data_IF_166211387359
#
_entry.id   IF_166211387359
#
_cell.length_a   1.000
_cell.length_b   1.000
_cell.length_c   1.000
_cell.angle_alpha   90.00
_cell.angle_beta   90.00
_cell.angle_gamma   90.00
#
_symmetry.space_group_name_H-M   'P 1'
#
loop_
_entity.id
_entity.type
_entity.pdbx_description
1 polymer ?
#
# COMPACT_ATOMS: atom_id res chain seq x y z
N UNK A 1 7.21 14.93 44.30
CA UNK A 1 7.35 14.27 45.18
C UNK A 1 6.71 12.80 44.53
N UNK A 2 5.72 12.47 44.47
CA UNK A 2 5.07 11.33 43.52
C UNK A 2 6.48 11.12 42.52
N UNK A 3 6.14 11.74 41.42
CA UNK A 3 7.25 11.39 40.38
C UNK A 3 8.61 10.68 40.77
N UNK A 4 9.52 11.14 42.13
CA UNK A 4 10.23 10.14 42.44
C UNK A 4 9.93 8.98 42.96
N UNK A 5 9.08 8.89 43.97
CA UNK A 5 8.72 7.90 44.57
C UNK A 5 8.97 6.68 43.54
N UNK A 6 7.75 7.44 41.94
CA UNK A 6 7.80 6.17 40.90
C UNK A 6 9.16 5.69 40.66
N UNK A 7 9.99 6.85 40.14
CA UNK A 7 11.04 6.18 39.43
C UNK A 7 12.26 5.50 40.08
N UNK A 8 12.11 6.17 41.96
CA UNK A 8 13.20 5.29 42.29
C UNK A 8 13.13 4.06 43.01
N UNK A 9 11.56 3.97 43.56
CA UNK A 9 10.84 2.79 44.41
C UNK A 9 10.04 2.52 43.43
N UNK A 10 9.33 2.49 42.61
CA UNK A 10 8.57 1.68 41.71
C UNK A 10 7.17 1.95 42.62
N UNK A 11 7.17 2.73 43.24
CA UNK A 11 5.80 2.98 44.00
C UNK A 11 4.50 3.27 43.25
N UNK A 12 3.81 1.67 43.05
CA UNK A 12 2.91 1.71 41.89
C UNK A 12 1.25 2.69 42.51
N UNK A 13 1.20 2.76 44.02
CA UNK A 13 0.47 3.99 44.35
C UNK A 13 0.78 5.44 44.31
N UNK A 14 1.79 5.74 43.91
CA UNK A 14 2.61 7.18 43.89
C UNK A 14 2.16 7.13 42.34
N UNK A 15 2.38 6.11 41.62
CA UNK A 15 2.24 6.41 39.79
C UNK A 15 0.75 6.46 40.00
N UNK A 16 -0.83 5.75 40.06
CA UNK A 16 -1.97 5.97 40.52
C UNK A 16 -2.02 7.38 40.47
N UNK A 17 -1.58 7.65 41.82
CA UNK A 17 -1.97 9.11 42.36
C UNK A 17 -1.72 10.64 41.24
N UNK A 18 -0.24 9.81 40.70
CA UNK A 18 0.23 11.07 38.91
C UNK A 18 -1.04 11.29 38.51
N UNK A 19 -0.75 9.61 37.82
CA UNK A 19 -2.03 9.41 36.35
C UNK A 19 -3.39 9.84 36.60
N UNK A 20 -3.98 10.05 38.21
CA UNK A 20 -5.09 10.53 38.51
C UNK A 20 -5.46 11.66 38.83
N UNK A 21 -4.43 12.62 39.25
CA UNK A 21 -4.21 13.62 39.46
C UNK A 21 -3.98 14.49 37.78
N UNK A 22 -4.09 13.84 36.88
CA UNK A 22 -3.17 14.39 35.43
C UNK A 22 -4.35 13.97 34.65
N UNK A 23 -5.59 13.22 35.02
CA UNK A 23 -6.53 12.75 34.14
C UNK A 23 -7.37 14.00 33.26
N UNK A 24 -7.94 14.73 34.32
CA UNK A 24 -8.36 15.94 33.54
C UNK A 24 -7.74 16.66 32.34
N UNK A 25 -6.22 16.64 32.12
CA UNK A 25 -5.56 17.17 31.11
C UNK A 25 -5.60 15.90 29.64
N UNK A 26 -5.46 14.56 29.94
CA UNK A 26 -5.94 13.97 29.47
C UNK A 26 -7.40 13.81 28.57
N UNK A 27 -8.48 14.01 29.21
CA UNK A 27 -9.82 14.14 28.90
C UNK A 27 -9.11 15.29 27.93
N UNK A 28 -9.20 16.18 28.49
CA UNK A 28 -8.82 17.89 28.06
C UNK A 28 -8.25 17.74 26.29
N UNK A 29 -7.38 17.10 25.99
CA UNK A 29 -6.78 16.38 25.31
C UNK A 29 -7.60 15.92 24.00
N UNK A 30 -8.06 14.57 24.99
CA UNK A 30 -9.12 13.86 23.96
C UNK A 30 -10.06 14.40 23.22
N UNK A 31 -10.61 15.56 23.97
CA UNK A 31 -11.85 16.04 23.33
C UNK A 31 -11.27 17.11 21.93
N UNK A 32 -10.10 17.10 21.88
CA UNK A 32 -9.56 18.41 20.66
C UNK A 32 -9.43 17.29 19.35
N UNK A 33 -8.92 16.28 19.78
CA UNK A 33 -9.60 15.09 18.90
C UNK A 33 -10.78 14.21 18.24
N UNK A 34 -12.21 15.13 19.17
CA UNK A 34 -13.00 14.43 18.68
C UNK A 34 -13.27 14.47 17.22
N UNK A 35 -13.13 15.80 16.38
CA UNK A 35 -13.05 16.10 14.97
C UNK A 35 -13.05 14.88 14.32
N UNK A 36 -11.95 13.98 14.77
CA UNK A 36 -11.06 12.54 13.81
C UNK A 36 -12.31 11.81 13.64
N UNK A 37 -13.65 12.05 14.55
CA UNK A 37 -14.80 10.84 14.24
C UNK A 37 -14.40 9.04 15.17
N UNK A 38 -13.11 9.23 15.72
CA UNK A 38 -12.93 8.44 16.77
C UNK A 38 -14.30 8.34 17.88
N UNK A 39 -14.46 7.19 18.53
CA UNK A 39 -15.25 7.16 19.79
C UNK A 39 -14.15 7.73 21.06
N UNK A 40 -15.04 8.44 21.46
CA UNK A 40 -14.70 9.28 22.79
C UNK A 40 -13.99 8.52 23.96
N UNK A 41 -14.40 7.35 23.98
CA UNK A 41 -14.37 6.52 25.28
C UNK A 41 -12.30 6.05 24.74
N UNK A 42 -12.32 5.47 23.51
CA UNK A 42 -11.21 5.04 22.96
C UNK A 42 -10.38 6.31 23.04
N UNK A 43 -10.44 7.28 23.05
CA UNK A 43 -9.43 8.69 22.90
C UNK A 43 -9.13 8.64 23.81
N UNK A 44 -10.01 8.87 25.13
CA UNK A 44 -9.62 9.27 26.14
C UNK A 44 -8.49 7.85 27.14
N UNK A 45 -8.92 6.43 26.65
CA UNK A 45 -7.83 5.52 27.01
C UNK A 45 -6.80 5.55 26.20
N UNK A 46 -6.62 5.83 25.04
CA UNK A 46 -5.27 6.67 24.74
C UNK A 46 -4.72 7.64 24.93
N UNK A 47 -5.27 8.35 25.15
CA UNK A 47 -4.79 9.68 26.12
C UNK A 47 -4.16 9.23 27.49
N UNK A 48 -5.07 8.42 28.43
CA UNK A 48 -4.51 7.27 29.65
C UNK A 48 -3.15 6.96 29.18
N UNK A 49 -3.18 5.99 27.87
CA UNK A 49 -1.86 5.18 28.00
C UNK A 49 -0.91 6.18 27.59
N UNK A 50 -0.82 7.34 26.87
CA UNK A 50 -0.18 8.64 26.94
C UNK A 50 0.46 8.99 27.84
N UNK A 51 -0.55 9.20 28.88
CA UNK A 51 -0.33 9.71 30.34
C UNK A 51 0.48 8.58 31.43
N UNK A 52 0.49 7.19 31.13
CA UNK A 52 1.50 5.97 31.68
C UNK A 52 2.87 6.15 30.72
N UNK A 53 2.51 6.32 29.36
CA UNK A 53 4.36 6.33 28.84
C UNK A 53 5.17 7.68 28.99
N UNK A 54 4.15 8.63 29.50
CA UNK A 54 5.15 9.98 29.86
C UNK A 54 5.62 9.84 31.45
N UNK A 55 4.57 9.15 32.03
CA UNK A 55 5.14 9.15 33.77
C UNK A 55 6.05 7.73 33.55
N UNK A 56 6.30 6.72 33.01
CA UNK A 56 7.11 5.77 32.70
C UNK A 56 8.83 6.47 32.53
N UNK A 57 8.77 7.36 31.54
CA UNK A 57 9.92 7.95 30.88
C UNK A 57 10.01 9.63 31.21
N UNK A 58 9.43 9.72 32.45
CA UNK A 58 9.68 11.55 32.91
C UNK A 58 10.82 11.35 33.67
N UNK A 59 11.81 12.14 33.55
CA UNK A 59 12.95 12.36 34.70
C UNK A 59 12.62 14.08 35.05
N UNK A 60 12.51 13.48 36.73
CA UNK A 60 11.99 14.54 37.35
C UNK A 60 13.07 15.62 37.60
N UNK A 61 14.18 15.35 37.18
CA UNK A 61 15.31 16.22 37.52
C UNK A 61 16.04 17.36 36.88
N UNK A 62 15.42 17.04 34.94
CA UNK A 62 15.00 17.85 34.64
C UNK A 62 14.70 19.36 34.34
N UNK A 63 14.49 19.54 35.62
CA UNK A 63 13.45 21.03 35.67
C UNK A 63 12.17 21.69 35.10
N UNK A 64 11.48 20.69 33.80
CA UNK A 64 10.88 20.75 33.32
C UNK A 64 9.15 20.09 34.23
N UNK A 65 8.42 21.19 34.18
CA UNK A 65 7.05 20.04 34.84
C UNK A 65 6.38 18.85 34.11
N UNK A 66 5.96 17.98 34.94
CA UNK A 66 5.12 16.69 34.37
C UNK A 66 3.87 16.79 33.14
N UNK A 67 3.50 17.80 33.49
CA UNK A 67 2.51 18.15 32.61
C UNK A 67 2.65 18.92 31.33
N UNK A 68 4.32 19.37 31.26
CA UNK A 68 4.39 20.06 30.03
C UNK A 68 4.56 18.78 29.61
N UNK A 69 5.90 17.83 29.68
CA UNK A 69 6.06 16.38 29.03
C UNK A 69 5.28 15.66 28.82
N UNK A 70 4.45 15.66 29.59
CA UNK A 70 3.20 14.54 29.18
C UNK A 70 2.26 15.08 28.22
N UNK A 71 1.88 16.53 28.19
CA UNK A 71 0.86 16.72 26.76
C UNK A 71 1.82 16.22 25.14
N UNK A 72 3.15 16.06 25.40
CA UNK A 72 3.85 15.65 24.08
C UNK A 72 3.43 13.94 23.79
N UNK A 73 3.21 13.32 24.98
CA UNK A 73 2.97 11.72 24.90
C UNK A 73 1.09 11.60 25.07
N UNK A 74 1.10 12.27 25.40
CA UNK A 74 -0.77 12.27 25.52
C UNK A 74 -0.99 12.57 23.92
N UNK A 75 -0.85 13.59 23.06
CA UNK A 75 -0.69 14.27 21.94
C UNK A 75 -0.56 12.89 21.29
N UNK A 76 1.03 11.96 21.27
CA UNK A 76 1.61 11.33 20.21
C UNK A 76 0.50 9.93 20.30
N UNK A 77 -0.16 9.91 21.44
CA UNK A 77 -0.70 8.10 21.27
C UNK A 77 -1.89 8.78 20.81
N UNK A 78 -2.93 9.51 21.06
CA UNK A 78 -4.43 10.22 20.68
C UNK A 78 -3.87 10.16 18.95
N UNK A 79 -2.77 11.01 18.34
CA UNK A 79 -2.95 10.90 17.03
C UNK A 79 -2.30 9.73 16.63
N UNK A 80 -1.66 8.66 16.85
CA UNK A 80 -1.44 7.25 16.37
C UNK A 80 -2.70 6.67 16.66
N UNK A 81 -3.55 6.56 17.42
CA UNK A 81 -4.43 5.57 17.43
C UNK A 81 -5.75 6.12 16.66
N UNK A 82 -5.44 7.73 16.20
CA UNK A 82 -6.63 8.23 15.00
C UNK A 82 -6.19 7.53 13.52
N UNK A 83 -4.80 8.13 13.32
CA UNK A 83 -4.33 7.29 12.65
C UNK A 83 -4.26 6.03 11.67
N UNK A 84 -4.06 5.24 12.74
CA UNK A 84 -4.95 3.29 12.91
C UNK A 84 -6.40 3.35 12.51
N UNK A 85 -6.74 3.64 13.27
CA UNK A 85 -8.44 3.30 12.99
C UNK A 85 -9.03 4.79 12.10
N UNK A 86 -8.30 5.36 11.42
CA UNK A 86 -9.31 6.39 10.45
C UNK A 86 -10.33 5.68 8.97
N UNK A 87 -9.50 4.95 8.53
CA UNK A 87 -9.69 3.93 7.45
C UNK A 87 -9.28 2.35 7.59
N UNK A 88 -10.35 1.54 6.95
CA UNK A 88 -9.74 0.28 7.04
C UNK A 88 -8.46 0.18 6.26
N UNK A 89 -8.37 0.83 5.29
CA UNK A 89 -7.14 0.59 4.58
C UNK A 89 -5.92 1.55 5.54
N UNK A 90 -5.01 1.28 6.05
CA UNK A 90 -4.28 1.86 6.54
C UNK A 90 -3.03 2.62 5.73
N UNK A 91 -3.22 3.69 6.39
CA UNK A 91 -2.12 4.72 5.55
C UNK A 91 -1.16 4.32 6.40
N UNK A 92 0.12 4.77 5.69
CA UNK A 92 1.48 4.35 5.81
C UNK A 92 2.14 4.82 7.02
N UNK A 93 3.04 4.96 7.81
CA UNK A 93 3.57 5.80 9.59
C UNK A 93 4.21 6.51 9.49
N UNK A 94 4.24 7.31 8.13
CA UNK A 94 5.93 8.09 7.63
C UNK A 94 5.69 9.71 8.70
N UNK A 95 6.54 10.08 9.08
CA UNK A 95 6.34 11.64 9.50
C UNK A 95 5.64 12.55 8.52
N UNK A 96 6.15 12.63 7.28
CA UNK A 96 5.17 13.57 6.45
C UNK A 96 4.16 13.13 5.80
N UNK A 97 3.42 12.05 6.22
CA UNK A 97 2.18 11.38 6.07
C UNK A 97 1.45 11.86 7.47
N UNK A 98 2.00 11.61 8.62
CA UNK A 98 1.50 11.98 9.74
C UNK A 98 1.26 13.31 9.98
N UNK A 99 2.03 14.20 9.54
CA UNK A 99 2.62 15.98 9.02
C UNK A 99 0.83 16.03 8.28
N UNK A 100 0.71 15.69 7.42
CA UNK A 100 0.22 15.84 6.35
C UNK A 100 -1.70 15.51 6.58
N UNK A 101 -1.69 14.83 7.55
CA UNK A 101 -3.15 13.64 8.04
C UNK A 101 -3.57 14.80 9.33
N UNK A 102 -2.76 15.60 9.58
CA UNK A 102 -3.23 16.51 10.45
C UNK A 102 -3.51 17.74 10.21
N UNK A 103 -2.32 18.29 9.38
CA UNK A 103 -1.75 19.56 9.01
C UNK A 103 -2.62 20.24 7.80
N UNK A 104 -3.36 19.27 6.57
CA UNK A 104 -3.23 19.28 5.38
C UNK A 104 -4.58 19.90 5.26
N UNK A 105 -5.75 20.08 5.74
CA UNK A 105 -7.19 20.58 5.83
C UNK A 105 -7.05 22.17 6.23
N UNK A 106 -6.19 21.92 7.84
CA UNK A 106 -5.64 23.66 8.27
C UNK A 106 -5.65 24.13 6.99
N UNK A 107 -3.99 23.74 6.33
CA UNK A 107 -3.74 24.79 5.39
C UNK A 107 -3.91 25.03 4.19
N UNK A 108 -5.00 23.67 3.44
CA UNK A 108 -5.86 24.04 2.79
C UNK A 108 -6.68 25.04 2.62
N UNK A 109 -7.28 25.32 3.63
CA UNK A 109 -8.46 26.38 4.63
C UNK A 109 -7.85 27.47 4.39
N UNK A 110 -6.91 27.63 4.84
CA UNK A 110 -6.01 29.22 5.00
C UNK A 110 -5.58 29.57 3.45
N UNK A 111 -5.29 28.60 2.77
CA UNK A 111 -4.68 29.03 1.65
C UNK A 111 -6.16 29.49 0.43
N UNK A 112 -7.24 28.92 0.91
CA UNK A 112 -8.49 29.10 0.10
C UNK A 112 -8.97 30.35 0.04
N UNK A 113 -9.14 30.89 1.69
CA UNK A 113 -9.48 31.99 2.24
C UNK A 113 -8.57 33.17 1.98
N UNK A 114 -7.03 32.81 1.79
CA UNK A 114 -6.12 34.16 1.35
C UNK A 114 -6.87 34.24 -0.01
N UNK A 115 -6.61 33.35 -0.81
CA UNK A 115 -6.67 33.29 -2.33
C UNK A 115 -8.16 34.14 -2.62
N UNK A 116 -9.50 33.87 -1.96
CA UNK A 116 -10.83 34.62 -1.96
C UNK A 116 -10.80 35.83 -1.43
N UNK A 117 -9.62 36.17 -0.67
CA UNK A 117 -9.64 37.74 -0.22
C UNK A 117 -8.64 38.77 -1.10
N UNK A 118 -8.02 37.73 -2.52
CA UNK A 118 -7.35 38.54 -3.10
C UNK A 118 -8.50 38.16 -4.29
N UNK A 119 -9.30 37.73 -4.19
CA UNK A 119 -10.11 37.56 -5.64
C UNK A 119 -9.86 36.73 -6.62
N UNK A 120 -8.92 35.69 -6.43
CA UNK A 120 -8.13 34.69 -6.61
C UNK A 120 -9.08 33.41 -6.70
N UNK A 121 -9.50 32.40 -7.94
CA UNK A 121 -10.11 31.28 -7.79
C UNK A 121 -8.63 30.50 -8.00
N UNK A 122 -8.28 29.44 -6.64
CA UNK A 122 -7.14 28.71 -6.69
C UNK A 122 -7.99 27.21 -7.75
N UNK A 123 -7.12 27.07 -9.11
CA UNK A 123 -7.06 25.50 -9.04
C UNK A 123 -6.37 24.82 -8.42
N UNK A 124 -6.95 23.21 -8.29
CA UNK A 124 -6.98 22.68 -7.17
C UNK A 124 -5.30 21.74 -7.37
N UNK A 125 -4.97 21.80 -8.83
CA UNK A 125 -3.37 21.15 -8.61
C UNK A 125 -2.21 22.54 -8.10
N UNK A 126 -2.76 23.78 -7.80
CA UNK A 126 -2.00 24.83 -7.63
C UNK A 126 -1.93 24.96 -6.32
N UNK A 127 -3.27 24.28 -5.51
CA UNK A 127 -3.52 24.29 -4.12
C UNK A 127 -3.20 23.18 -3.47
N UNK A 128 -3.11 21.98 -4.37
CA UNK A 128 -1.63 20.49 -3.45
C UNK A 128 -0.14 20.95 -3.68
N UNK A 129 0.02 21.89 -4.42
CA UNK A 129 1.61 22.44 -4.75
C UNK A 129 1.92 23.30 -3.68
N UNK A 130 0.50 24.36 -3.53
CA UNK A 130 0.61 24.85 -2.19
C UNK A 130 0.94 24.42 -1.22
N UNK A 131 0.18 23.51 -0.50
CA UNK A 131 0.29 22.61 0.01
C UNK A 131 1.89 21.79 0.95
N UNK A 132 2.03 21.15 -0.90
CA UNK A 132 3.17 20.51 -0.48
C UNK A 132 4.65 21.09 -0.13
N UNK A 133 4.36 22.51 -0.58
CA UNK A 133 5.42 23.37 -0.06
C UNK A 133 5.59 23.80 1.35
N UNK A 134 4.69 24.19 1.86
CA UNK A 134 4.13 24.59 3.50
C UNK A 134 4.84 23.45 4.15
N UNK A 135 4.14 22.52 3.99
CA UNK A 135 3.89 20.98 5.10
C UNK A 135 5.49 20.37 4.58
N UNK A 136 6.31 20.65 3.22
CA UNK A 136 7.39 20.32 3.44
C UNK A 136 7.86 18.91 3.06
N UNK A 137 6.80 18.42 1.67
CA UNK A 137 6.19 17.12 1.55
C UNK A 137 6.23 16.72 0.38
N UNK A 138 6.95 15.45 -0.39
CA UNK A 138 6.27 15.21 -1.81
C UNK A 138 4.76 15.71 -2.32
N UNK A 139 4.47 16.73 -3.59
CA UNK A 139 3.28 16.24 -3.98
C UNK A 139 2.56 14.86 -3.79
N UNK A 140 3.29 14.51 -4.73
CA UNK A 140 2.57 12.83 -4.47
C UNK A 140 1.71 12.37 -3.08
N UNK A 141 2.50 12.50 -2.19
CA UNK A 141 2.46 12.15 -0.93
C UNK A 141 0.89 13.39 -0.59
N UNK A 142 0.73 14.78 -1.08
CA UNK A 142 -0.63 15.24 -0.82
C UNK A 142 -1.35 14.77 -1.84
N UNK A 143 -1.49 14.51 -3.03
CA UNK A 143 -2.45 13.91 -3.64
C UNK A 143 -3.04 12.83 -3.40
N UNK A 144 -1.89 11.64 -3.24
CA UNK A 144 -2.20 10.50 -2.50
C UNK A 144 -3.36 10.64 -0.88
N UNK A 145 -3.18 11.78 -0.22
CA UNK A 145 -3.09 12.06 1.20
C UNK A 145 -4.70 12.86 0.50
N UNK A 146 -4.62 13.29 0.00
CA UNK A 146 -6.03 14.72 -0.53
C UNK A 146 -7.12 13.47 -1.05
N UNK A 147 -6.53 12.71 -1.73
CA UNK A 147 -7.93 11.23 -2.44
C UNK A 147 -8.33 10.84 -1.46
N UNK A 148 -7.49 10.20 -0.36
CA UNK A 148 -7.72 9.35 1.23
C UNK A 148 -8.73 10.24 2.01
N UNK A 149 -8.72 11.94 2.50
CA UNK A 149 -9.16 12.66 3.32
C UNK A 149 -10.55 13.08 2.32
N UNK A 150 -10.72 13.00 1.37
CA UNK A 150 -11.76 13.70 0.49
C UNK A 150 -13.24 12.56 0.95
N UNK A 151 -13.11 11.64 1.46
CA UNK A 151 -14.47 11.17 2.08
C UNK A 151 -13.72 9.67 3.31
N UNK A 152 -14.60 9.48 4.20
CA UNK A 152 -14.96 8.20 4.79
C UNK A 152 -14.85 6.98 3.85
N UNK A 153 -14.40 6.08 4.88
CA UNK A 153 -14.82 4.84 4.04
C UNK A 153 -16.64 4.78 4.06
N UNK A 154 -17.17 3.44 2.84
CA UNK A 154 -18.48 3.54 2.55
C UNK A 154 -18.86 2.03 2.85
N UNK A 155 -19.87 1.90 3.42
CA UNK A 155 -20.14 0.44 3.48
C UNK A 155 -21.17 0.05 2.37
N UNK A 156 -20.07 -0.94 1.91
CA UNK A 156 -21.08 -1.69 0.33
C UNK A 156 -22.24 -2.24 0.93
N UNK A 157 -23.00 -2.56 2.14
CA UNK A 157 -24.06 -3.10 2.56
C UNK A 157 -25.10 -1.53 2.51
N UNK A 158 -25.15 -0.31 1.97
CA UNK A 158 -25.74 0.02 2.27
C UNK A 158 -26.94 0.00 0.90
N UNK A 159 -28.13 0.69 0.94
CA UNK A 159 -29.44 0.22 -0.25
C UNK A 159 -28.83 1.04 -1.14
N UNK A 160 -28.67 1.27 -2.42
CA UNK A 160 -28.42 2.40 -3.72
C UNK A 160 -29.34 2.94 -3.78
N UNK A 161 -30.71 2.62 -3.32
CA UNK A 161 -32.02 3.79 -3.19
C UNK A 161 -33.03 3.20 -2.44
N UNK A 162 -34.04 3.78 -2.06
CA UNK A 162 -35.04 3.83 -0.33
C UNK A 162 -36.38 3.15 -1.70
N UNK A 163 -36.06 2.98 -2.95
CA UNK A 163 -36.94 2.32 -3.96
C UNK A 163 -36.63 1.79 -4.55
N UNK A 164 -35.33 1.04 -4.37
CA UNK A 164 -34.97 -0.14 -5.15
C UNK A 164 -34.73 -1.39 -3.85
N UNK A 165 -35.34 -1.96 -4.37
CA UNK A 165 -36.12 -3.36 -3.75
C UNK A 165 -34.71 -4.53 -2.48
N UNK A 166 -34.33 -3.71 -1.77
CA UNK A 166 -33.33 -3.81 -0.71
C UNK A 166 -31.54 -3.98 -1.64
N UNK A 167 -31.65 -4.10 -2.88
CA UNK A 167 -30.04 -4.14 -3.63
C UNK A 167 -29.12 -3.06 -2.68
N UNK A 168 -28.15 -4.04 -2.50
CA UNK A 168 -26.70 -3.15 -1.88
C UNK A 168 -25.89 -2.92 -2.95
N UNK A 169 -25.27 -2.02 -2.30
CA UNK A 169 -23.67 -1.51 -3.54
C UNK A 169 -22.84 -2.56 -3.60
N UNK A 170 -22.87 -3.50 -3.03
CA UNK A 170 -21.89 -4.53 -2.90
C UNK A 170 -22.84 -5.74 -4.16
N UNK A 171 -24.11 -5.58 -4.51
CA UNK A 171 -24.39 -6.59 -5.41
C UNK A 171 -24.04 -5.74 -6.87
N UNK A 172 -23.60 -4.59 -6.41
CA UNK A 172 -22.95 -4.11 -7.96
C UNK A 172 -22.01 -4.15 -8.69
N UNK A 173 -20.87 -4.68 -7.49
CA UNK A 173 -19.74 -5.41 -7.89
C UNK A 173 -19.17 -5.70 -8.58
N UNK A 174 -18.67 -5.96 -9.98
CA UNK A 174 -18.19 -6.62 -10.87
C UNK A 174 -17.38 -7.28 -10.56
N UNK A 175 -16.66 -8.42 -11.09
CA UNK A 175 -15.86 -9.68 -10.27
C UNK A 175 -14.80 -9.18 -11.29
N UNK A 176 -13.55 -8.51 -11.31
CA UNK A 176 -12.69 -7.78 -12.30
C UNK A 176 -12.01 -9.84 -12.95
N UNK A 177 -12.39 -10.79 -12.34
CA UNK A 177 -11.96 -12.38 -13.07
C UNK A 177 -12.10 -12.66 -14.12
N UNK A 178 -11.26 -13.42 -15.14
CA UNK A 178 -12.28 -13.64 -16.33
C UNK A 178 -12.81 -14.58 -16.21
N UNK A 179 -14.27 -13.91 -17.24
CA UNK A 179 -15.26 -14.92 -17.58
C UNK A 179 -15.05 -16.07 -17.74
N UNK A 180 -15.94 -17.46 -17.54
CA UNK A 180 -16.55 -18.58 -17.82
C UNK A 180 -15.62 -18.95 -19.06
N UNK A 181 -16.37 -18.02 -19.94
CA UNK A 181 -16.14 -17.76 -21.66
C UNK A 181 -14.96 -17.74 -22.32
N UNK A 182 -14.03 -16.48 -21.49
CA UNK A 182 -12.73 -16.32 -21.57
C UNK A 182 -12.07 -17.30 -21.17
N UNK A 183 -12.10 -18.10 -20.36
CA UNK A 183 -11.28 -19.31 -19.50
C UNK A 183 -11.41 -20.50 -19.93
N UNK A 184 -12.58 -20.71 -20.73
CA UNK A 184 -12.81 -21.70 -21.62
C UNK A 184 -11.86 -21.20 -22.90
N UNK A 185 -12.24 -20.44 -23.34
CA UNK A 185 -11.38 -20.22 -24.67
C UNK A 185 -9.71 -20.63 -24.56
N UNK A 186 -9.28 -19.58 -23.57
CA UNK A 186 -8.11 -19.06 -23.17
C UNK A 186 -7.18 -20.54 -22.42
N UNK A 187 -8.01 -21.88 -21.99
CA UNK A 187 -7.49 -22.87 -22.13
C UNK A 187 -7.60 -23.92 -23.17
N UNK A 188 -8.87 -23.54 -23.98
CA UNK A 188 -8.57 -24.68 -25.38
C UNK A 188 -7.62 -24.06 -26.60
N UNK A 189 -7.00 -22.41 -26.30
CA UNK A 189 -6.06 -22.16 -27.28
C UNK A 189 -5.01 -22.52 -26.75
N UNK A 190 -4.94 -22.65 -25.41
CA UNK A 190 -3.44 -22.93 -24.55
C UNK A 190 -2.82 -24.82 -25.11
N UNK A 191 -3.91 -25.52 -24.96
CA UNK A 191 -4.27 -26.77 -25.06
C UNK A 191 -3.88 -26.91 -26.48
N UNK A 192 -4.38 -26.09 -27.27
CA UNK A 192 -3.83 -26.18 -28.96
C UNK A 192 -2.47 -26.03 -29.42
N UNK A 193 -2.56 -25.04 -28.90
CA UNK A 193 -0.64 -23.79 -28.98
C UNK A 193 0.46 -25.22 -28.62
N UNK A 194 0.15 -25.20 -27.00
CA UNK A 194 0.58 -26.66 -26.82
C UNK A 194 0.74 -27.78 -27.26
N UNK A 195 -0.27 -28.63 -28.41
CA UNK A 195 -0.35 -29.43 -29.42
C UNK A 195 0.69 -28.95 -30.37
N UNK A 196 0.68 -27.80 -30.84
CA UNK A 196 1.51 -27.29 -32.16
C UNK A 196 2.94 -27.54 -31.89
N UNK A 197 3.52 -26.34 -30.38
CA UNK A 197 4.56 -26.67 -29.99
C UNK A 197 5.17 -27.69 -30.12
N UNK A 198 4.55 -29.15 -29.50
CA UNK A 198 5.22 -30.23 -29.45
C UNK A 198 5.40 -31.14 -30.76
N UNK A 199 4.22 -30.91 -31.54
CA UNK A 199 4.65 -31.68 -33.37
C UNK A 199 5.60 -30.25 -33.81
N UNK A 200 6.05 -29.27 -33.43
CA UNK A 200 6.86 -28.37 -33.99
C UNK A 200 8.12 -29.31 -33.33
N UNK A 201 8.59 -29.34 -32.20
CA UNK A 201 9.42 -29.94 -31.61
C UNK A 201 10.05 -31.37 -31.85
N UNK A 202 9.05 -32.33 -32.39
CA UNK A 202 9.26 -34.05 -33.25
C UNK A 202 9.99 -33.30 -34.87
N UNK A 203 9.68 -32.55 -34.81
CA UNK A 203 10.06 -32.21 -36.30
C UNK A 203 12.16 -31.68 -36.26
N UNK A 204 12.35 -31.80 -35.00
CA UNK A 204 13.68 -31.38 -34.80
C UNK A 204 14.76 -32.57 -34.69
N UNK A 205 15.77 -32.46 -34.58
CA UNK A 205 16.90 -33.65 -34.18
C UNK A 205 16.82 -33.55 -32.78
N UNK A 206 17.71 -34.84 -32.31
CA UNK A 206 17.58 -35.17 -30.71
C UNK A 206 18.62 -33.92 -29.98
N UNK A 207 19.57 -33.29 -30.78
CA UNK A 207 20.48 -32.36 -29.71
C UNK A 207 19.81 -30.94 -30.87
N UNK A 208 19.14 -30.71 -30.87
CA UNK A 208 18.39 -29.49 -31.63
C UNK A 208 17.17 -29.29 -30.28
N UNK A 209 16.47 -30.31 -30.31
CA UNK A 209 15.30 -30.92 -28.90
C UNK A 209 16.38 -30.25 -27.66
N UNK A 210 17.43 -30.76 -27.57
CA UNK A 210 17.92 -31.07 -26.43
C UNK A 210 18.23 -29.13 -25.65
N UNK A 211 18.85 -28.54 -26.94
CA UNK A 211 19.11 -27.39 -26.71
C UNK A 211 18.12 -26.19 -26.90
N UNK A 212 16.59 -26.80 -27.23
CA UNK A 212 15.30 -25.62 -26.87
C UNK A 212 15.02 -25.68 -25.38
N UNK A 213 15.25 -27.64 -25.36
CA UNK A 213 14.49 -27.87 -24.02
C UNK A 213 15.14 -27.14 -23.06
N UNK A 214 16.48 -27.04 -22.93
CA UNK A 214 17.22 -26.63 -21.90
C UNK A 214 17.83 -25.37 -21.57
N UNK A 215 17.55 -24.27 -23.20
CA UNK A 215 17.21 -22.62 -22.79
C UNK A 215 15.99 -22.34 -23.14
N UNK A 216 14.70 -22.97 -23.28
CA UNK A 216 13.37 -21.75 -22.85
C UNK A 216 12.51 -22.89 -22.82
N UNK A 217 12.36 -24.10 -22.21
CA UNK A 217 11.10 -25.15 -21.80
C UNK A 217 11.51 -25.20 -20.20
N UNK A 218 12.59 -24.71 -19.25
CA UNK A 218 12.90 -24.63 -18.13
C UNK A 218 13.06 -23.63 -17.64
N UNK A 219 12.74 -23.31 -15.97
CA UNK A 219 12.24 -22.10 -15.36
C UNK A 219 13.68 -21.84 -14.90
N UNK A 220 14.82 -22.58 -15.00
CA UNK A 220 16.20 -21.99 -14.93
C UNK A 220 16.87 -22.48 -16.25
N UNK A 221 17.08 -21.08 -17.14
CA UNK A 221 17.81 -21.30 -18.66
C UNK A 221 18.64 -21.37 -18.51
N UNK A 222 19.65 -22.35 -18.90
CA UNK A 222 21.11 -23.18 -18.89
C UNK A 222 21.90 -22.18 -20.21
N UNK A 223 23.31 -22.02 -19.79
CA UNK A 223 23.98 -21.29 -20.76
C UNK A 223 24.64 -21.73 -22.33
N UNK A 224 24.69 -20.84 -22.65
CA UNK A 224 25.24 -21.49 -24.25
C UNK A 224 26.68 -22.17 -24.06
N UNK A 225 27.56 -21.54 -22.80
CA UNK A 225 28.56 -22.22 -22.67
C UNK A 225 28.69 -23.36 -21.86
N UNK A 226 27.25 -23.93 -20.97
CA UNK A 226 27.39 -24.99 -20.08
C UNK A 226 26.87 -26.28 -21.03
N UNK A 227 26.16 -25.36 -22.03
CA UNK A 227 25.83 -26.21 -23.11
C UNK A 227 26.32 -27.27 -23.81
N UNK A 228 27.40 -26.06 -24.46
CA UNK A 228 28.47 -26.50 -25.14
C UNK A 228 29.47 -27.46 -24.63
N UNK A 229 29.77 -27.14 -23.07
CA UNK A 229 30.60 -28.58 -22.79
C UNK A 229 30.10 -29.69 -22.64
N UNK A 230 28.84 -29.73 -22.07
CA UNK A 230 27.95 -30.98 -22.34
C UNK A 230 28.02 -31.48 -23.62
N UNK A 231 27.67 -31.07 -24.74
CA UNK A 231 27.35 -31.50 -26.15
C UNK A 231 29.04 -31.68 -26.79
N UNK A 232 30.09 -30.91 -26.16
CA UNK A 232 30.91 -31.22 -26.77
C UNK A 232 31.41 -30.08 -28.30
N UNK A 233 30.76 -29.12 -27.81
CA UNK A 233 30.35 -28.29 -29.10
C UNK A 233 30.71 -26.50 -28.68
N UNK A 234 31.45 -25.39 -29.80
CA UNK A 234 31.61 -24.14 -29.16
C UNK A 234 30.51 -24.15 -28.78
N UNK A 235 30.60 -22.61 -28.04
CA UNK A 235 29.26 -21.38 -27.66
C UNK A 235 28.98 -20.51 -29.14
N UNK A 236 29.56 -20.51 -29.74
CA UNK A 236 29.03 -20.15 -31.20
C UNK A 236 28.46 -21.62 -32.61
N UNK A 237 28.44 -22.82 -32.28
CA UNK A 237 27.68 -23.73 -32.53
C UNK A 237 26.83 -24.01 -31.93
N UNK A 238 26.49 -24.07 -30.75
CA UNK A 238 25.44 -24.53 -30.05
C UNK A 238 24.55 -23.13 -30.23
N UNK A 239 24.95 -22.06 -30.13
CA UNK A 239 23.84 -20.70 -30.89
C UNK A 239 23.51 -20.53 -32.44
N UNK A 240 24.53 -21.21 -33.38
CA UNK A 240 24.04 -21.47 -34.47
C UNK A 240 22.96 -22.58 -34.79
N UNK A 241 22.78 -23.98 -33.67
CA UNK A 241 21.79 -24.84 -33.39
C UNK A 241 20.72 -24.70 -32.96
N UNK A 242 20.94 -23.69 -32.55
CA UNK A 242 19.37 -22.94 -31.69
C UNK A 242 18.89 -22.07 -32.41
N UNK A 243 19.69 -21.10 -33.60
CA UNK A 243 18.63 -20.43 -34.53
C UNK A 243 17.98 -21.04 -35.60
N UNK A 244 18.83 -22.52 -36.16
CA UNK A 244 18.45 -23.38 -36.77
C UNK A 244 17.25 -23.89 -36.69
N UNK A 245 17.37 -24.39 -35.41
CA UNK A 245 16.02 -25.22 -34.90
C UNK A 245 14.60 -24.54 -34.94
N UNK A 246 15.06 -22.96 -33.68
CA UNK A 246 13.56 -22.00 -34.08
C UNK A 246 13.30 -21.92 -35.39
N UNK A 247 14.51 -21.53 -36.75
CA UNK A 247 13.75 -21.78 -37.85
C UNK A 247 13.06 -22.77 -38.28
N UNK A 248 12.97 -24.02 -37.93
CA UNK A 248 12.29 -25.22 -38.57
C UNK A 248 11.39 -25.18 -37.84
N UNK A 249 11.23 -25.14 -36.68
CA UNK A 249 9.92 -24.67 -35.27
C UNK A 249 8.89 -23.56 -35.96
N UNK A 250 9.51 -22.64 -36.20
CA UNK A 250 8.71 -21.55 -37.40
C UNK A 250 7.87 -22.24 -38.19
N UNK A 251 8.58 -22.35 -39.16
CA UNK A 251 8.47 -23.15 -40.41
C UNK A 251 7.75 -24.40 -40.24
N UNK A 252 7.30 -25.41 -39.02
CA UNK A 252 7.00 -26.35 -38.63
C UNK A 252 5.03 -25.78 -38.07
N UNK A 253 5.21 -25.04 -37.76
CA UNK A 253 4.70 -24.41 -36.68
C UNK A 253 3.53 -23.30 -38.38
N UNK A 254 4.07 -22.19 -39.49
CA UNK A 254 3.29 -22.24 -40.41
C UNK A 254 3.02 -22.84 -41.29
N UNK A 255 3.15 -24.18 -41.12
CA UNK A 255 2.83 -25.05 -41.99
C UNK A 255 1.27 -25.84 -41.22
N UNK A 256 1.23 -25.82 -40.21
CA UNK A 256 0.10 -26.46 -38.95
C UNK A 256 -1.05 -25.11 -39.44
N UNK A 257 -0.99 -24.71 -39.31
CA UNK A 257 -1.74 -23.40 -39.14
C UNK A 257 -1.28 -21.87 -40.07
N UNK A 258 -2.73 -21.57 -41.19
CA UNK A 258 -1.73 -19.42 -41.07
C UNK A 258 -1.94 -18.72 -40.46
N UNK A 259 -2.90 -19.35 -39.37
CA UNK A 259 -3.30 -18.08 -38.22
C UNK A 259 -2.35 -18.67 -37.36
N UNK A 260 -1.10 -19.49 -36.87
CA UNK A 260 -0.31 -18.93 -36.12
C UNK A 260 0.34 -17.73 -36.62
N UNK A 261 0.95 -17.22 -37.66
CA UNK A 261 0.72 -15.56 -37.89
C UNK A 261 0.10 -14.59 -36.36
N UNK A 262 -1.19 -14.75 -36.59
CA UNK A 262 -1.75 -14.43 -35.09
C UNK A 262 -1.20 -13.63 -33.91
N UNK A 263 -0.94 -15.02 -33.61
CA UNK A 263 -0.07 -15.57 -32.09
C UNK A 263 1.26 -15.25 -31.88
N UNK A 264 1.47 -14.84 -32.60
CA UNK A 264 3.22 -14.66 -32.84
C UNK A 264 3.89 -13.43 -32.57
N UNK A 265 2.90 -12.36 -32.95
CA UNK A 265 2.94 -10.77 -32.71
C UNK A 265 2.16 -10.30 -31.23
#
# INVERSE_FOLDING_TARGET
KLAYAWRDERDEAALHRLITAYMRLAISMAFKFKRYGAPMNDLIQEASVGLMKAAEKFDPDRGVRFSTYAVWWIKASIQDHVMRNWSMVRTGSTSSQKSLFFNMRRVQARLEREAEADGIKIERHILLQAIATEVGVPLHDVEMMDGRLSGSDFSLNVTQSSDDEGREWIDALQDDGPQAAETVSNNHDNDTLRQWLLTALTSLNAREQFIVRERKMRDDPRTLESLGGELGLSKERVRQLESAAFSKMRRSLEAQSPEVTDFLH
#
